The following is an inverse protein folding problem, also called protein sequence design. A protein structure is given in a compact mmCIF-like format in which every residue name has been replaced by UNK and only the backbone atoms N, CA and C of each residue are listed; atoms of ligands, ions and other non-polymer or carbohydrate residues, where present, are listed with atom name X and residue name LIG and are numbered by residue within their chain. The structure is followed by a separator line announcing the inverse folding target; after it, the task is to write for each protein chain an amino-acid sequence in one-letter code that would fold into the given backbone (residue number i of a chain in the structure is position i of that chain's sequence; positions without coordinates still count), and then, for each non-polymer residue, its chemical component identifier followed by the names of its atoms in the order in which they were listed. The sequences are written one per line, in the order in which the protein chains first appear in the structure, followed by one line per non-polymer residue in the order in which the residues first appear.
data_IF_912293338428
#
_entry.id   IF_912293338428
#
_cell.length_a   1.000
_cell.length_b   1.000
_cell.length_c   1.000
_cell.angle_alpha   90.00
_cell.angle_beta   90.00
_cell.angle_gamma   90.00
#
_symmetry.space_group_name_H-M   'P 1'
#
loop_
_entity.id
_entity.type
_entity.pdbx_description
1 polymer ?
#
# COMPACT_ATOMS: atom_id res chain seq x y z
N UNK A 1 -55.41 24.09 52.74
CA UNK A 1 -55.67 24.68 51.28
C UNK A 1 -54.55 23.33 50.66
N UNK A 2 -54.62 22.72 49.68
CA UNK A 2 -54.07 22.23 48.64
C UNK A 2 -53.63 23.21 47.88
N UNK A 3 -51.94 23.29 47.28
CA UNK A 3 -51.36 23.56 46.68
C UNK A 3 -50.63 22.48 46.22
N UNK A 4 -50.99 21.80 44.28
CA UNK A 4 -50.68 20.94 44.02
C UNK A 4 -49.58 21.82 43.09
N UNK A 5 -48.34 21.50 43.26
CA UNK A 5 -47.28 21.91 41.92
C UNK A 5 -46.66 20.90 40.88
N UNK A 6 -47.35 21.16 39.98
CA UNK A 6 -47.26 19.78 38.88
C UNK A 6 -45.69 19.75 38.38
N UNK A 7 -45.27 18.41 38.62
CA UNK A 7 -43.87 18.15 38.15
C UNK A 7 -44.02 18.01 36.66
N UNK A 8 -43.43 19.34 35.89
CA UNK A 8 -43.30 19.35 34.63
C UNK A 8 -42.18 18.95 33.97
N UNK A 9 -42.16 17.89 33.75
CA UNK A 9 -41.34 16.82 32.93
C UNK A 9 -40.63 17.76 31.73
N UNK A 10 -39.35 17.70 31.91
CA UNK A 10 -38.67 18.48 30.86
C UNK A 10 -37.47 17.01 30.06
N UNK A 11 -38.34 16.74 29.86
CA UNK A 11 -37.40 16.01 28.98
C UNK A 11 -36.96 16.65 27.79
N UNK A 12 -35.64 16.49 27.89
CA UNK A 12 -34.45 17.23 26.79
C UNK A 12 -34.62 16.13 25.87
N UNK A 13 -35.03 15.74 25.40
CA UNK A 13 -34.58 14.64 24.02
C UNK A 13 -33.04 15.74 23.46
N UNK A 14 -31.93 15.13 23.85
CA UNK A 14 -30.95 15.23 23.11
C UNK A 14 -30.96 14.35 22.00
N UNK A 15 -31.53 14.77 20.57
CA UNK A 15 -30.55 13.76 19.44
C UNK A 15 -29.55 14.05 19.28
N UNK A 16 -28.78 12.76 20.37
CA UNK A 16 -27.54 12.44 19.89
C UNK A 16 -27.54 12.06 18.62
N UNK A 17 -26.86 12.95 17.41
CA UNK A 17 -27.14 12.79 15.88
C UNK A 17 -25.75 11.71 16.44
N UNK A 18 -25.96 9.96 17.23
CA UNK A 18 -24.72 9.55 16.52
C UNK A 18 -24.47 9.52 15.12
N UNK A 19 -23.83 9.77 14.83
CA UNK A 19 -22.84 9.99 13.42
C UNK A 19 -22.22 8.26 14.10
N UNK A 20 -22.39 7.48 12.94
CA UNK A 20 -21.39 6.16 13.00
C UNK A 20 -20.17 6.93 13.26
N UNK A 21 -19.33 7.02 14.23
CA UNK A 21 -18.03 6.84 14.14
C UNK A 21 -17.15 6.11 13.52
N UNK A 22 -16.67 6.70 12.56
CA UNK A 22 -15.22 6.02 12.42
C UNK A 22 -14.82 4.68 12.80
N UNK A 23 -15.00 3.77 12.71
CA UNK A 23 -14.97 2.75 13.20
C UNK A 23 -13.42 2.30 12.84
N UNK A 24 -12.52 2.22 13.73
CA UNK A 24 -10.82 1.70 13.88
C UNK A 24 -10.61 0.71 12.49
N UNK A 25 -10.10 1.57 11.52
CA UNK A 25 -9.96 0.84 10.75
C UNK A 25 -8.06 0.34 11.02
N UNK A 26 -8.19 -0.95 11.84
CA UNK A 26 -7.37 -1.41 12.33
C UNK A 26 -7.11 -2.12 11.38
N UNK A 27 -5.68 -1.83 10.68
CA UNK A 27 -5.30 -2.94 9.66
C UNK A 27 -5.30 -4.52 10.03
N UNK A 28 -6.39 -5.18 9.71
CA UNK A 28 -6.52 -6.32 9.88
C UNK A 28 -7.34 -6.79 8.50
N UNK A 29 -7.29 -6.80 7.34
CA UNK A 29 -7.49 -7.31 6.21
C UNK A 29 -6.64 -8.43 6.44
N UNK A 30 -7.26 -10.20 6.20
CA UNK A 30 -6.88 -10.80 6.68
C UNK A 30 -5.64 -11.55 6.18
N UNK A 31 -5.11 -12.46 7.06
CA UNK A 31 -3.77 -12.86 6.91
C UNK A 31 -3.16 -13.67 5.95
N UNK A 32 -3.48 -12.98 4.69
CA UNK A 32 -3.16 -13.34 3.27
C UNK A 32 -2.11 -13.14 3.00
N UNK A 33 -1.17 -12.46 3.63
CA UNK A 33 0.45 -11.89 3.18
C UNK A 33 1.25 -12.29 4.24
N UNK A 34 0.75 -12.83 5.44
CA UNK A 34 1.61 -13.17 6.29
C UNK A 34 2.62 -14.04 6.20
N UNK A 35 2.64 -14.85 4.79
CA UNK A 35 3.86 -15.12 4.73
C UNK A 35 5.07 -14.85 3.59
N UNK A 36 4.76 -13.18 3.51
CA UNK A 36 5.96 -12.63 3.38
C UNK A 36 6.56 -12.23 4.83
N UNK A 37 7.88 -12.10 4.30
CA UNK A 37 8.76 -11.60 5.28
C UNK A 37 8.92 -10.38 5.62
N UNK A 38 9.73 -10.03 6.38
CA UNK A 38 9.49 -8.51 6.74
C UNK A 38 10.49 -8.24 5.61
N UNK A 39 11.74 -8.89 5.33
CA UNK A 39 12.34 -8.11 4.45
C UNK A 39 11.79 -7.75 2.84
N UNK A 40 10.79 -8.80 2.41
CA UNK A 40 10.18 -9.03 1.27
C UNK A 40 9.16 -7.68 1.49
N UNK A 41 8.14 -7.13 2.23
CA UNK A 41 7.62 -5.90 2.56
C UNK A 41 8.69 -4.70 2.20
N UNK A 42 9.48 -4.69 3.32
CA UNK A 42 10.65 -3.94 2.90
C UNK A 42 11.06 -3.68 1.63
N UNK A 43 11.68 -4.61 0.97
CA UNK A 43 12.30 -4.13 -0.45
C UNK A 43 11.00 -3.69 -1.41
N UNK A 44 10.02 -4.47 -1.49
CA UNK A 44 8.98 -3.85 -2.38
C UNK A 44 8.24 -2.74 -2.48
N UNK A 45 7.60 -2.51 -1.15
CA UNK A 45 7.69 -1.42 -0.32
C UNK A 45 8.41 -0.43 -1.10
N UNK A 46 10.23 -0.36 -0.93
CA UNK A 46 11.03 0.38 -0.98
C UNK A 46 11.03 0.80 -2.66
N UNK A 47 10.58 -0.52 -3.35
CA UNK A 47 10.69 -0.35 -4.45
C UNK A 47 9.59 0.44 -5.45
N UNK A 48 8.17 0.32 -4.58
CA UNK A 48 7.40 1.07 -5.50
C UNK A 48 7.35 2.87 -4.60
N UNK A 49 8.26 2.77 -3.83
CA UNK A 49 8.71 4.31 -3.32
C UNK A 49 9.23 5.32 -4.29
N UNK A 50 10.43 4.01 -4.39
CA UNK A 50 11.30 4.61 -5.67
C UNK A 50 10.59 4.89 -6.93
N UNK A 51 9.53 3.51 -7.71
CA UNK A 51 9.37 4.27 -8.85
C UNK A 51 8.18 5.29 -8.87
N UNK A 52 7.43 5.72 -7.60
CA UNK A 52 6.56 6.91 -7.33
C UNK A 52 7.34 8.24 -7.58
N UNK A 53 8.62 8.28 -7.04
CA UNK A 53 9.39 9.52 -7.56
C UNK A 53 9.98 9.88 -8.83
N UNK A 54 9.83 8.77 -9.44
CA UNK A 54 10.09 8.88 -10.95
C UNK A 54 8.82 9.19 -11.62
N UNK A 55 7.42 9.22 -11.38
CA UNK A 55 6.00 9.82 -11.82
C UNK A 55 6.51 11.60 -12.21
N UNK A 56 6.10 11.38 -13.03
CA UNK A 56 5.44 13.11 -13.40
C UNK A 56 4.14 13.59 -13.47
N UNK A 57 3.32 12.03 -13.05
CA UNK A 57 1.97 12.24 -13.09
C UNK A 57 1.72 12.55 -11.37
N UNK A 58 0.98 14.11 -11.36
CA UNK A 58 0.48 14.16 -10.28
C UNK A 58 -0.54 13.86 -9.55
N UNK A 59 -1.52 13.43 -10.28
CA UNK A 59 -2.86 12.86 -9.87
C UNK A 59 -2.59 11.39 -9.34
N UNK A 60 -1.97 10.46 -9.78
CA UNK A 60 -1.49 8.43 -10.05
C UNK A 60 -0.18 8.71 -9.94
N UNK A 61 0.57 8.97 -8.83
CA UNK A 61 2.20 8.81 -8.84
C UNK A 61 2.68 7.44 -9.07
N UNK A 62 1.59 6.31 -9.00
CA UNK A 62 2.11 4.94 -9.28
C UNK A 62 1.80 4.73 -10.85
N UNK A 63 1.76 5.61 -11.66
CA UNK A 63 1.51 5.55 -13.24
C UNK A 63 2.63 6.34 -13.65
N UNK A 64 2.76 6.29 -15.22
CA UNK A 64 3.29 7.25 -15.76
C UNK A 64 2.39 8.57 -16.45
N UNK A 65 3.43 9.51 -17.17
CA UNK A 65 4.77 9.28 -17.79
C UNK A 65 5.76 9.33 -16.54
N UNK A 66 6.97 8.44 -16.58
CA UNK A 66 7.88 8.46 -15.82
C UNK A 66 9.52 9.76 -16.46
N UNK A 67 9.46 10.30 -15.53
CA UNK A 67 11.29 10.49 -16.51
C UNK A 67 12.27 9.43 -16.75
N UNK A 68 12.85 9.99 -18.05
CA UNK A 68 13.27 9.35 -18.74
C UNK A 68 14.61 9.13 -17.92
N UNK A 69 15.21 7.59 -18.09
CA UNK A 69 16.16 6.85 -17.36
C UNK A 69 16.06 6.70 -15.96
N UNK A 70 14.70 7.12 -14.95
CA UNK A 70 15.15 7.23 -14.17
C UNK A 70 14.07 6.05 -12.87
N UNK A 71 13.48 5.25 -13.85
CA UNK A 71 12.91 4.18 -13.08
C UNK A 71 14.24 2.94 -13.54
N UNK A 72 14.69 2.43 -14.68
CA UNK A 72 15.89 2.17 -14.99
C UNK A 72 17.03 2.66 -15.88
N UNK A 73 17.94 2.15 -15.78
CA UNK A 73 18.90 2.89 -16.07
C UNK A 73 20.09 1.99 -16.61
N UNK A 74 20.50 1.87 -17.97
CA UNK A 74 22.16 0.71 -18.22
C UNK A 74 22.96 1.04 -18.12
N UNK A 75 23.26 2.14 -18.09
CA UNK A 75 24.16 3.05 -18.05
C UNK A 75 24.83 2.83 -16.35
N UNK A 76 23.90 3.03 -15.42
CA UNK A 76 24.20 3.53 -13.66
C UNK A 76 22.81 3.06 -13.21
N UNK A 77 22.90 1.75 -12.03
CA UNK A 77 21.37 1.41 -11.56
C UNK A 77 21.05 3.05 -10.74
N UNK A 78 19.71 2.59 -11.28
CA UNK A 78 18.74 3.56 -9.99
C UNK A 78 18.32 2.50 -8.65
N UNK A 79 17.71 3.76 -7.76
CA UNK A 79 17.58 3.47 -6.86
C UNK A 79 16.34 1.84 -6.56
N UNK A 80 15.50 2.44 -8.01
CA UNK A 80 14.51 1.07 -8.12
C UNK A 80 15.28 -0.24 -8.41
N UNK A 81 16.48 -0.05 -9.61
CA UNK A 81 16.81 -1.23 -9.46
C UNK A 81 17.46 -1.99 -8.33
N UNK A 82 17.62 -0.99 -7.20
CA UNK A 82 18.33 -1.85 -6.24
C UNK A 82 17.41 -2.89 -5.45
N UNK A 83 15.82 -2.49 -5.67
CA UNK A 83 15.21 -3.30 -5.16
C UNK A 83 14.47 -4.47 -6.14
N UNK A 84 15.07 -4.16 -7.06
CA UNK A 84 14.32 -5.47 -7.86
C UNK A 84 14.47 -6.65 -7.69
N UNK A 85 15.65 -6.97 -8.14
CA UNK A 85 16.06 -8.41 -7.97
C UNK A 85 15.10 -8.90 -6.40
N UNK A 86 15.61 -8.32 -5.76
CA UNK A 86 14.98 -9.22 -4.12
C UNK A 86 13.57 -8.66 -4.05
N UNK A 87 12.77 -7.98 -4.78
CA UNK A 87 11.41 -7.52 -4.54
C UNK A 87 10.77 -8.97 -5.75
N UNK A 88 11.37 -9.11 -7.22
CA UNK A 88 10.68 -9.93 -7.85
C UNK A 88 11.02 -11.40 -7.37
N UNK A 89 12.51 -11.42 -6.39
CA UNK A 89 12.11 -13.40 -6.06
C UNK A 89 11.23 -13.07 -5.00
N UNK A 90 11.23 -12.66 -4.21
CA UNK A 90 10.26 -12.79 -2.88
C UNK A 90 8.58 -11.93 -2.81
N UNK A 91 8.05 -10.99 -4.46
CA UNK A 91 7.02 -10.68 -4.29
C UNK A 91 5.76 -11.50 -4.93
N UNK A 92 5.56 -12.88 -4.80
CA UNK A 92 4.19 -13.65 -5.13
C UNK A 92 3.47 -13.41 -3.73
N UNK A 93 3.78 -13.43 -2.74
CA UNK A 93 3.02 -13.41 -1.71
C UNK A 93 2.31 -11.98 -1.63
N UNK A 94 3.17 -10.87 -2.13
CA UNK A 94 2.60 -9.63 -1.94
C UNK A 94 1.76 -9.31 -3.09
N UNK A 95 1.90 -9.69 -4.48
CA UNK A 95 1.71 -9.35 -5.82
C UNK A 95 0.20 -8.88 -5.54
N UNK A 96 -0.68 -9.14 -5.00
CA UNK A 96 -2.23 -8.81 -5.54
C UNK A 96 -2.24 -7.33 -4.81
N UNK A 97 -1.55 -7.10 -3.99
CA UNK A 97 -1.45 -5.94 -3.24
C UNK A 97 -0.53 -5.23 -4.03
N UNK A 98 0.74 -5.09 -4.70
CA UNK A 98 1.46 -4.10 -4.81
C UNK A 98 1.43 -4.55 -6.16
N UNK A 99 1.19 -5.08 -7.31
CA UNK A 99 1.12 -4.94 -8.31
C UNK A 99 0.69 -3.93 -9.08
N UNK A 100 -0.62 -3.01 -8.85
CA UNK A 100 -1.13 -2.38 -8.63
C UNK A 100 -0.14 -0.90 -8.77
N UNK A 101 0.38 -1.07 -7.70
CA UNK A 101 1.73 0.38 -7.73
C UNK A 101 3.00 -0.37 -8.45
N UNK A 102 3.54 -1.47 -8.95
CA UNK A 102 4.68 -1.77 -9.00
C UNK A 102 4.58 -2.00 -11.09
N UNK A 103 3.52 -2.78 -11.54
CA UNK A 103 3.16 -2.93 -12.43
C UNK A 103 3.81 -2.29 -13.92
N UNK A 104 3.27 -0.91 -13.88
CA UNK A 104 3.43 0.22 -15.06
C UNK A 104 4.92 0.75 -14.92
N UNK A 105 5.76 0.63 -13.45
CA UNK A 105 7.18 0.79 -13.32
C UNK A 105 8.36 0.11 -14.06
N UNK A 106 7.43 -1.15 -13.69
CA UNK A 106 8.08 -2.68 -14.00
C UNK A 106 8.44 -2.55 -15.82
N UNK A 107 7.16 -2.35 -16.27
CA UNK A 107 7.03 -2.30 -17.88
C UNK A 107 7.95 -1.01 -17.77
N UNK A 108 8.17 -0.07 -17.63
CA UNK A 108 8.62 0.79 -18.16
C UNK A 108 10.29 0.72 -17.84
N UNK A 109 10.91 -0.36 -16.91
CA UNK A 109 11.99 -0.94 -16.52
C UNK A 109 12.49 -1.79 -17.73
N UNK A 110 11.66 -2.55 -18.16
CA UNK A 110 12.14 -2.89 -19.20
C UNK A 110 11.96 -2.63 -20.53
N UNK A 111 11.61 -1.39 -20.92
CA UNK A 111 11.40 -0.39 -22.02
C UNK A 111 12.95 -0.09 -21.62
N UNK A 112 13.16 0.75 -20.55
CA UNK A 112 14.47 1.45 -20.67
C UNK A 112 15.42 0.40 -20.03
N UNK A 113 16.04 -0.87 -19.90
CA UNK A 113 16.36 -1.60 -19.76
C UNK A 113 15.87 -3.13 -19.90
N UNK A 114 16.14 -3.54 -21.20
CA UNK A 114 15.76 -4.68 -21.57
C UNK A 114 16.26 -6.01 -21.25
N UNK A 115 17.76 -5.90 -20.32
CA UNK A 115 17.96 -7.14 -19.51
C UNK A 115 17.50 -7.38 -18.36
N UNK A 116 16.44 -6.19 -17.55
CA UNK A 116 15.77 -6.51 -16.53
C UNK A 116 13.97 -6.38 -17.08
N UNK A 117 13.54 -7.85 -17.67
CA UNK A 117 12.53 -8.19 -18.13
C UNK A 117 11.35 -8.57 -17.94
N UNK A 118 11.29 -8.77 -16.64
CA UNK A 118 10.43 -9.41 -15.81
C UNK A 118 9.53 -8.05 -14.89
N UNK A 119 8.22 -8.51 -15.64
CA UNK A 119 6.96 -7.33 -15.13
C UNK A 119 6.62 -7.85 -13.79
N UNK A 120 6.63 -9.30 -13.38
CA UNK A 120 5.93 -9.68 -12.23
C UNK A 120 7.05 -10.27 -11.51
N UNK A 121 7.24 -11.32 -10.18
CA UNK A 121 7.53 -11.98 -9.69
C UNK A 121 8.13 -13.16 -10.06
N UNK A 122 9.34 -13.27 -9.97
CA UNK A 122 10.05 -14.65 -10.71
C UNK A 122 10.20 -15.51 -9.67
N UNK A 123 10.05 -15.61 -8.13
CA UNK A 123 10.11 -16.84 -7.41
C UNK A 123 9.07 -17.70 -7.41
N UNK A 124 9.60 -18.61 -6.51
CA UNK A 124 8.40 -19.41 -6.35
C UNK A 124 7.22 -19.28 -4.97
N UNK A 125 7.88 -18.69 -4.11
CA UNK A 125 7.20 -18.82 -2.88
C UNK A 125 5.52 -17.76 -2.93
N UNK A 126 4.62 -18.94 -2.62
CA UNK A 126 3.02 -18.35 -2.27
C UNK A 126 2.53 -18.16 -1.60
N UNK A 127 1.93 -17.21 -0.53
CA UNK A 127 1.07 -17.86 0.23
C UNK A 127 -0.04 -18.56 -0.26
N UNK A 128 -0.61 -19.55 0.82
CA UNK A 128 -1.65 -20.93 0.36
C UNK A 128 -3.24 -19.97 -0.07
N UNK A 129 -3.36 -18.84 0.36
CA UNK A 129 -4.86 -18.42 0.20
C UNK A 129 -5.05 -17.91 -1.00
N UNK A 130 -6.08 -18.68 -1.45
CA UNK A 130 -7.34 -17.86 -2.58
C UNK A 130 -7.55 -16.62 -2.06
N UNK A 131 -6.28 -15.88 -2.57
CA UNK A 131 -6.67 -14.36 -2.81
C UNK A 131 -7.66 -13.63 -3.40
N UNK A 132 -8.97 -13.45 -2.94
CA UNK A 132 -9.93 -12.93 -3.67
C UNK A 132 -9.11 -12.25 -4.87
N UNK A 133 -9.84 -12.33 -6.15
CA UNK A 133 -9.20 -11.88 -7.34
C UNK A 133 -9.14 -10.54 -7.50
N UNK A 134 -9.96 -9.55 -6.70
CA UNK A 134 -9.45 -8.17 -6.64
C UNK A 134 -9.12 -7.45 -5.43
N UNK A 135 -8.62 -6.87 -6.07
CA UNK A 135 -7.65 -5.69 -4.89
C UNK A 135 -7.87 -4.11 -5.56
N UNK A 136 -8.39 -3.05 -4.81
CA UNK A 136 -8.34 -1.79 -5.53
C UNK A 136 -7.59 -1.06 -5.00
N UNK A 137 -6.82 -1.02 -5.63
CA UNK A 137 -5.39 0.64 -5.61
C UNK A 137 -6.06 1.91 -4.94
N UNK A 138 -5.60 1.40 -3.60
CA UNK A 138 -5.81 2.96 -2.73
C UNK A 138 -4.88 4.08 -3.27
N UNK A 139 -5.26 5.29 -4.29
CA UNK A 139 -3.99 6.12 -4.44
C UNK A 139 -3.53 6.95 -3.58
N UNK A 140 -4.07 7.20 -2.21
CA UNK A 140 -3.85 7.85 -1.18
C UNK A 140 -2.78 7.46 -0.50
N UNK A 141 -2.48 6.34 -0.52
CA UNK A 141 -1.65 5.11 0.38
C UNK A 141 -0.16 5.43 0.42
N UNK A 142 0.58 6.10 1.37
CA UNK A 142 1.92 6.20 1.61
C UNK A 142 2.40 5.08 2.28
N UNK A 143 3.06 4.44 1.53
CA UNK A 143 4.02 3.46 1.68
C UNK A 143 5.23 3.67 3.05
N UNK A 144 5.45 4.63 3.02
CA UNK A 144 6.56 4.85 3.91
C UNK A 144 6.37 5.05 5.28
N UNK A 145 5.07 5.16 5.47
CA UNK A 145 4.01 5.04 7.01
C UNK A 145 4.67 3.65 7.26
N UNK A 146 4.81 2.61 6.61
CA UNK A 146 4.67 1.12 6.92
C UNK A 146 5.78 0.86 7.33
N UNK A 147 7.13 1.38 6.71
CA UNK A 147 8.18 1.73 6.84
C UNK A 147 9.04 1.68 8.35
N UNK A 148 8.41 2.85 8.48
CA UNK A 148 8.34 3.64 10.14
C UNK A 148 8.07 2.91 11.06
N UNK A 149 7.16 2.26 10.68
CA UNK A 149 6.54 1.51 12.32
C UNK A 149 7.25 0.36 12.87
N UNK A 150 8.13 0.17 12.41
CA UNK A 150 9.52 -1.11 12.68
C UNK A 150 10.14 -0.52 13.38
N UNK A 151 10.26 0.96 14.21
CA UNK A 151 11.40 1.62 15.23
C UNK A 151 10.16 2.38 16.28
N UNK A 152 8.77 1.57 16.54
CA UNK A 152 8.41 1.93 17.53
C UNK A 152 7.55 0.99 18.74
N UNK A 153 7.21 -0.01 17.93
CA UNK A 153 6.59 -1.42 19.31
C UNK A 153 7.89 -1.92 19.21
N UNK A 154 9.07 -1.37 19.77
CA UNK A 154 9.93 -2.54 21.19
C UNK A 154 9.70 -1.76 22.08
N UNK A 155 8.99 -1.42 22.60
CA UNK A 155 8.93 -1.30 24.35
C UNK A 155 8.11 -2.11 25.47
#
# INVERSE_FOLDING_TARGET
MQFSIQTIGLTILATISVLPGMANAQGSSGREDLCATYECHEVCGLMIIEGQKCSENMTDTFSGPYTPGCVCNEDAPTPFQKHYSECLECGWTLWKYYSPYLSEALVQCAKDFPKLAATEPTGTLRCTTTLSETYTRDPDINYSTFLSSTTTDAI
#
